data_IF_365861010507
#
_entry.id   IF_365861010507
#
_cell.length_a   1.000
_cell.length_b   1.000
_cell.length_c   1.000
_cell.angle_alpha   90.00
_cell.angle_beta   90.00
_cell.angle_gamma   90.00
#
_symmetry.space_group_name_H-M   'P 1'
#
loop_
_entity.id
_entity.type
_entity.pdbx_description
1 polymer ?
#
# COMPACT_ATOMS: atom_id res chain seq x y z
N UNK A 1 23.37 -6.27 -5.95
CA UNK A 1 21.81 -5.73 -6.75
C UNK A 1 21.88 -4.39 -6.07
N UNK A 2 20.56 -3.37 -6.14
CA UNK A 2 20.04 -2.81 -5.25
C UNK A 2 19.43 -2.68 -3.95
N UNK A 3 19.46 -2.15 -2.86
CA UNK A 3 18.72 -2.92 -1.55
C UNK A 3 17.17 -1.51 -1.51
N UNK A 4 16.38 -2.19 -1.05
CA UNK A 4 15.27 -1.32 -0.27
C UNK A 4 15.67 -0.71 0.86
N UNK A 5 15.67 0.40 1.03
CA UNK A 5 16.13 0.71 2.85
C UNK A 5 14.69 1.28 3.47
N UNK A 6 14.30 -0.02 4.23
CA UNK A 6 12.71 1.21 4.68
C UNK A 6 13.12 1.25 6.23
N UNK A 7 12.96 2.72 6.23
CA UNK A 7 12.58 3.32 8.11
C UNK A 7 11.27 3.51 8.48
N UNK A 8 10.93 3.48 9.61
CA UNK A 8 9.82 3.81 10.13
C UNK A 8 10.42 4.62 11.66
N UNK A 9 10.09 5.46 11.55
CA UNK A 9 11.15 6.38 13.32
C UNK A 9 9.62 7.67 13.40
N UNK A 10 8.85 7.15 14.77
CA UNK A 10 8.47 7.38 15.65
C UNK A 10 9.38 8.27 16.75
N UNK A 11 8.44 9.66 16.72
CA UNK A 11 9.06 10.56 17.73
C UNK A 11 8.16 11.27 18.60
N UNK A 12 7.70 11.26 19.91
CA UNK A 12 6.89 12.18 20.97
C UNK A 12 7.86 12.10 21.76
N UNK A 13 7.70 13.83 22.24
CA UNK A 13 8.12 14.23 24.08
C UNK A 13 6.89 13.87 25.09
N UNK A 14 6.82 12.82 25.42
CA UNK A 14 5.79 13.40 26.64
C UNK A 14 6.29 13.22 28.31
N UNK A 15 5.56 14.12 28.91
CA UNK A 15 6.15 14.39 30.37
C UNK A 15 7.88 14.62 30.31
N UNK A 16 8.55 15.64 29.46
CA UNK A 16 9.76 15.42 29.68
C UNK A 16 10.76 14.06 29.09
N UNK A 17 9.90 12.94 28.66
CA UNK A 17 10.45 11.73 28.41
C UNK A 17 9.84 11.58 26.67
N UNK A 18 11.33 11.54 26.23
CA UNK A 18 11.13 10.87 24.76
C UNK A 18 10.56 9.76 24.63
N UNK A 19 9.72 9.23 24.08
CA UNK A 19 9.19 8.27 23.38
C UNK A 19 9.50 8.29 21.63
N UNK A 20 8.93 6.62 21.39
CA UNK A 20 8.98 6.35 19.91
C UNK A 20 10.32 5.17 19.89
N UNK A 21 10.33 5.24 18.61
CA UNK A 21 11.26 4.22 18.32
C UNK A 21 11.91 4.09 16.93
N UNK A 22 13.11 4.30 16.14
CA UNK A 22 13.14 3.97 14.88
C UNK A 22 13.72 2.30 14.62
N UNK A 23 12.94 1.86 13.28
CA UNK A 23 13.23 0.55 12.59
C UNK A 23 12.88 0.92 11.38
N UNK A 24 14.43 -0.29 11.18
CA UNK A 24 14.66 -0.02 9.82
C UNK A 24 14.57 -1.29 9.33
N UNK A 25 14.57 -1.89 8.33
CA UNK A 25 13.76 -3.04 7.09
C UNK A 25 15.13 -2.82 5.88
N UNK A 26 16.12 -3.77 5.62
CA UNK A 26 16.71 -3.86 4.02
C UNK A 26 16.02 -4.85 3.20
N UNK A 27 15.77 -4.78 2.06
CA UNK A 27 15.03 -5.87 1.06
C UNK A 27 16.06 -5.68 0.52
N UNK A 28 17.04 -6.52 0.04
CA UNK A 28 17.90 -6.97 -0.88
C UNK A 28 17.08 -7.49 -2.33
N UNK A 29 17.67 -7.06 -3.20
CA UNK A 29 17.59 -7.79 -4.81
C UNK A 29 16.28 -6.89 -5.53
N UNK A 30 16.39 -5.84 -5.08
CA UNK A 30 15.15 -4.99 -5.90
C UNK A 30 16.06 -4.63 -7.50
N UNK A 31 15.28 -5.26 -8.28
CA UNK A 31 15.90 -5.12 -9.59
C UNK A 31 14.29 -4.01 -10.50
N UNK A 32 13.26 -3.84 -9.92
CA UNK A 32 12.28 -3.03 -10.50
C UNK A 32 11.40 -2.19 -9.14
N UNK A 33 11.59 -0.78 -9.74
CA UNK A 33 10.43 -0.01 -8.50
C UNK A 33 9.90 0.60 -9.52
N UNK A 34 8.01 0.52 -9.24
CA UNK A 34 6.79 1.64 -9.77
C UNK A 34 6.56 2.35 -8.98
N UNK A 35 6.91 3.43 -9.34
CA UNK A 35 6.35 4.95 -8.64
C UNK A 35 5.86 5.74 -9.50
N UNK A 36 4.68 6.28 -8.87
CA UNK A 36 3.47 6.94 -9.85
C UNK A 36 3.05 8.01 -8.74
N UNK A 37 2.98 9.09 -9.03
CA UNK A 37 1.90 10.31 -8.27
C UNK A 37 0.86 10.44 -9.42
N UNK A 38 -0.54 10.26 -9.17
CA UNK A 38 -1.93 9.90 -9.76
C UNK A 38 -2.70 10.51 -9.22
N UNK A 39 -3.30 11.79 -9.91
CA UNK A 39 -4.30 12.91 -9.85
C UNK A 39 -5.66 12.26 -9.90
N UNK A 40 -6.35 11.79 -8.60
CA UNK A 40 -7.31 11.12 -8.29
C UNK A 40 -8.64 12.44 -8.16
N UNK A 41 -9.54 12.40 -9.38
CA UNK A 41 -10.63 13.18 -9.18
C UNK A 41 -11.56 12.38 -8.09
N UNK A 42 -12.38 13.69 -7.34
CA UNK A 42 -13.48 13.76 -6.81
C UNK A 42 -14.26 12.57 -6.79
N UNK A 43 -14.77 12.09 -5.97
CA UNK A 43 -16.10 11.01 -6.15
C UNK A 43 -15.63 10.03 -6.99
N UNK A 44 -14.81 10.03 -8.10
CA UNK A 44 -14.06 8.75 -8.59
C UNK A 44 -13.61 7.83 -8.16
N UNK A 45 -13.75 6.51 -8.54
CA UNK A 45 -12.64 5.22 -8.24
C UNK A 45 -11.82 5.36 -9.18
N UNK A 46 -10.47 5.59 -8.79
CA UNK A 46 -9.27 5.27 -9.36
C UNK A 46 -7.89 3.93 -8.89
N UNK A 47 -7.61 3.31 -10.33
CA UNK A 47 -7.17 1.99 -9.87
C UNK A 47 -5.79 2.41 -9.61
N UNK A 48 -4.74 2.23 -8.84
CA UNK A 48 -3.42 2.85 -8.64
C UNK A 48 -2.76 1.66 -9.31
N UNK A 49 -2.83 0.31 -9.11
CA UNK A 49 -2.27 -0.53 -9.46
C UNK A 49 -3.18 -1.86 -9.73
N UNK A 50 -2.91 -2.89 -10.32
CA UNK A 50 -3.63 -4.57 -10.68
C UNK A 50 -2.18 -5.07 -10.43
N UNK A 51 -2.64 -6.21 -10.05
CA UNK A 51 -1.62 -7.34 -9.35
C UNK A 51 -1.90 -8.47 -10.17
N UNK A 52 -1.22 -9.14 -11.21
CA UNK A 52 -1.38 -10.61 -11.69
C UNK A 52 -0.35 -11.36 -11.55
N UNK A 53 0.05 -12.18 -12.53
CA UNK A 53 0.50 -13.43 -12.67
C UNK A 53 1.99 -13.34 -13.89
N UNK A 54 1.84 -11.96 -14.18
CA UNK A 54 2.50 -11.29 -15.07
C UNK A 54 2.53 -9.17 -15.36
N UNK A 55 3.10 -9.30 -15.95
CA UNK A 55 3.43 -7.75 -16.00
C UNK A 55 2.58 -7.14 -17.52
N UNK A 56 2.51 -7.86 -18.12
CA UNK A 56 2.28 -7.34 -19.86
C UNK A 56 0.82 -7.20 -19.68
N UNK A 57 -0.47 -7.14 -19.00
CA UNK A 57 -2.04 -6.86 -19.23
C UNK A 57 -2.36 -5.50 -19.66
N UNK A 58 -1.18 -4.26 -18.63
CA UNK A 58 -1.82 -3.19 -18.70
C UNK A 58 -0.50 -2.31 -18.16
N UNK A 59 -0.52 -0.81 -18.47
CA UNK A 59 0.38 0.09 -17.93
C UNK A 59 0.64 0.17 -16.36
N UNK A 60 -0.31 -0.38 -15.77
CA UNK A 60 -0.76 -0.41 -14.06
C UNK A 60 -0.56 -1.62 -13.45
N UNK A 61 0.07 -2.69 -14.41
CA UNK A 61 0.07 -4.36 -13.91
C UNK A 61 1.28 -4.30 -13.58
N UNK A 62 1.34 -5.48 -12.43
CA UNK A 62 2.28 -5.48 -11.69
C UNK A 62 2.33 -7.18 -11.19
N UNK A 63 3.63 -7.81 -11.74
CA UNK A 63 4.07 -9.15 -11.31
C UNK A 63 3.61 -9.41 -9.84
N UNK A 64 2.61 -9.86 -9.26
CA UNK A 64 2.14 -10.00 -7.77
C UNK A 64 3.21 -10.30 -7.17
N UNK A 65 4.18 -11.80 -7.66
CA UNK A 65 5.26 -12.80 -7.31
C UNK A 65 6.33 -12.40 -6.46
N UNK A 66 6.59 -11.09 -8.05
CA UNK A 66 8.01 -10.09 -7.53
C UNK A 66 8.00 -9.03 -6.56
N UNK A 67 6.83 -8.74 -5.95
CA UNK A 67 6.58 -7.25 -5.07
C UNK A 67 6.98 -7.93 -3.87
N UNK A 68 8.01 -6.86 -3.44
CA UNK A 68 8.47 -6.76 -1.76
C UNK A 68 7.76 -5.50 -0.98
N UNK A 69 7.56 -4.35 -1.54
CA UNK A 69 7.20 -3.57 -0.72
C UNK A 69 6.06 -2.52 -1.97
N UNK A 70 5.07 -1.87 -0.99
CA UNK A 70 3.80 -0.84 -1.28
C UNK A 70 3.76 -0.49 -0.68
N UNK A 71 3.64 1.03 -1.00
CA UNK A 71 3.28 1.98 -0.23
C UNK A 71 2.46 3.10 -1.18
N UNK A 72 1.62 3.20 -0.34
CA UNK A 72 0.36 4.48 -1.13
C UNK A 72 0.47 5.27 -0.08
N UNK A 73 0.42 7.02 -0.38
CA UNK A 73 0.80 7.93 0.24
C UNK A 73 -0.43 8.67 0.10
N UNK A 74 -1.50 9.56 0.76
CA UNK A 74 -1.74 10.87 0.44
C UNK A 74 -1.28 11.94 0.33
N UNK A 75 -1.05 12.51 -0.61
CA UNK A 75 -0.01 13.90 -0.85
C UNK A 75 -0.78 14.81 -0.42
N UNK A 76 -2.28 14.93 -0.61
CA UNK A 76 -2.99 16.05 -0.07
C UNK A 76 -2.80 16.60 1.66
N UNK A 77 -3.05 18.08 2.05
CA UNK A 77 -2.82 18.45 2.70
C UNK A 77 -4.17 18.67 3.68
N UNK A 78 -5.09 18.56 3.40
CA UNK A 78 -6.37 19.02 4.01
C UNK A 78 -7.39 17.56 3.99
N UNK A 79 -7.36 16.81 2.70
CA UNK A 79 -8.43 16.43 2.55
C UNK A 79 -8.21 14.64 2.48
N UNK A 80 -9.14 13.54 3.04
CA UNK A 80 -9.06 12.41 3.20
C UNK A 80 -9.15 11.49 1.34
N UNK A 81 -8.90 10.53 1.70
CA UNK A 81 -9.09 9.71 0.58
C UNK A 81 -9.66 7.72 0.99
N UNK A 82 -10.23 7.32 0.46
CA UNK A 82 -10.55 5.60 0.90
C UNK A 82 -9.67 5.12 -0.02
N UNK A 83 -8.99 4.29 0.69
CA UNK A 83 -8.40 2.99 0.20
C UNK A 83 -9.05 1.64 0.33
N UNK A 84 -8.76 1.35 -0.95
CA UNK A 84 -9.30 -0.31 -0.88
C UNK A 84 -7.95 -1.16 -1.39
N UNK A 85 -7.67 -2.01 -0.80
CA UNK A 85 -7.12 -3.24 -1.02
C UNK A 85 -7.52 -4.43 -1.12
N UNK A 86 -8.08 -4.87 -2.40
CA UNK A 86 -8.70 -5.75 -3.14
C UNK A 86 -7.59 -6.83 -3.54
N UNK A 87 -7.95 -7.90 -2.62
CA UNK A 87 -7.61 -9.45 -3.00
C UNK A 87 -8.68 -10.29 -3.72
N UNK A 88 -8.24 -11.69 -4.35
CA UNK A 88 -8.87 -12.60 -5.23
C UNK A 88 -10.40 -12.74 -4.54
N UNK A 89 -10.44 -12.81 -3.20
CA UNK A 89 -11.92 -13.47 -2.54
C UNK A 89 -12.22 -12.64 -1.43
N UNK A 90 -11.83 -11.17 -0.68
CA UNK A 90 -12.05 -10.19 -0.63
C UNK A 90 -11.18 -8.99 -0.52
N UNK A 91 -11.85 -7.56 0.28
CA UNK A 91 -11.15 -6.74 0.07
C UNK A 91 -11.29 -5.92 1.68
N UNK A 92 -10.15 -5.03 1.85
CA UNK A 92 -10.52 -3.80 3.11
C UNK A 92 -10.04 -2.64 2.27
N UNK A 93 -11.01 -2.14 3.80
CA UNK A 93 -10.80 -0.33 2.62
C UNK A 93 -9.97 0.79 4.44
N UNK A 94 -9.67 1.29 4.09
CA UNK A 94 -8.86 2.36 5.00
C UNK A 94 -9.13 3.55 4.79
N UNK A 95 -9.39 4.53 5.96
CA UNK A 95 -9.53 6.02 4.79
C UNK A 95 -7.58 6.58 5.59
N UNK A 96 -7.63 7.28 4.59
CA UNK A 96 -6.19 7.87 4.53
C UNK A 96 -6.63 9.48 4.53
N UNK A 97 -6.10 10.01 5.71
CA UNK A 97 -6.04 11.35 5.79
C UNK A 97 -4.79 12.13 5.50
N UNK A 98 -4.91 13.56 5.38
CA UNK A 98 -4.01 14.22 4.53
C UNK A 98 -2.69 13.86 5.20
N UNK A 99 -1.74 13.40 4.18
CA UNK A 99 -0.17 13.19 4.62
C UNK A 99 0.19 11.71 5.10
N UNK A 100 -1.03 10.39 5.09
CA UNK A 100 -0.69 9.57 5.98
C UNK A 100 -0.57 8.53 4.67
N UNK A 101 0.26 6.98 5.17
CA UNK A 101 0.82 6.34 4.19
C UNK A 101 0.08 4.78 4.73
N UNK A 102 -0.46 4.35 3.63
CA UNK A 102 -0.25 2.36 3.77
C UNK A 102 0.55 1.61 3.09
N UNK A 103 0.95 1.15 4.15
CA UNK A 103 2.37 0.31 3.42
C UNK A 103 2.30 -1.62 3.83
N UNK A 104 2.23 -2.10 2.66
CA UNK A 104 2.30 -3.31 2.74
C UNK A 104 3.45 -4.13 2.25
N UNK A 105 3.70 -5.87 2.44
CA UNK A 105 5.30 -5.86 2.25
C UNK A 105 5.21 -6.90 1.63
N UNK A 106 4.15 -7.70 0.96
CA UNK A 106 3.83 -8.02 -0.59
C UNK A 106 2.47 -7.99 -1.11
N UNK A 107 2.26 -8.44 -2.04
CA UNK A 107 1.22 -8.78 -3.01
C UNK A 107 0.67 -10.35 -2.98
N UNK A 108 1.50 -11.25 -2.44
CA UNK A 108 1.18 -12.52 -2.65
C UNK A 108 0.82 -13.17 -0.75
N UNK A 109 -0.12 -13.70 -0.58
CA UNK A 109 -0.82 -14.30 0.83
C UNK A 109 -1.16 -13.27 1.91
N UNK A 110 -1.65 -12.01 1.38
CA UNK A 110 -2.12 -10.89 2.34
C UNK A 110 -2.83 -10.98 3.11
N UNK A 111 -4.13 -11.47 2.57
CA UNK A 111 -5.48 -11.46 3.00
C UNK A 111 -6.53 -12.70 2.98
N UNK A 112 -7.16 -12.61 4.53
CA UNK A 112 -8.10 -13.70 4.30
C UNK A 112 -9.29 -13.13 4.32
N UNK A 113 -10.41 -13.73 3.46
CA UNK A 113 -11.75 -13.52 3.61
C UNK A 113 -12.61 -14.04 4.87
N UNK A 114 -13.04 -13.18 6.14
CA UNK A 114 -13.70 -14.03 7.40
C UNK A 114 -14.92 -13.64 7.29
N UNK A 115 -15.90 -14.52 7.54
CA UNK A 115 -17.03 -14.01 7.85
C UNK A 115 -17.72 -13.95 9.50
N UNK A 116 -17.18 -13.60 10.15
CA UNK A 116 -17.52 -13.47 11.40
C UNK A 116 -15.92 -12.31 12.16
N UNK A 117 -15.90 -12.08 13.02
CA UNK A 117 -15.36 -10.93 14.04
C UNK A 117 -14.34 -11.91 15.02
N UNK A 118 -13.93 -13.49 14.78
CA UNK A 118 -13.11 -14.33 15.29
C UNK A 118 -12.57 -14.81 14.21
N UNK A 119 -11.14 -14.00 14.15
CA UNK A 119 -10.03 -14.93 13.10
C UNK A 119 -9.55 -15.74 13.75
N UNK A 120 -10.07 -16.28 12.16
CA UNK A 120 -9.42 -18.14 11.77
C UNK A 120 -7.96 -18.56 11.62
N UNK A 121 -7.22 -17.48 10.97
CA UNK A 121 -6.09 -17.35 10.55
C UNK A 121 -5.66 -18.55 9.84
N UNK A 122 -6.35 -18.76 8.65
CA UNK A 122 -6.17 -19.48 7.56
C UNK A 122 -4.93 -19.34 6.55
N UNK A 123 -5.25 -19.76 5.10
CA UNK A 123 -4.15 -19.42 3.86
C UNK A 123 -5.05 -18.19 3.72
N UNK A 124 -3.74 -17.17 3.42
CA UNK A 124 -3.96 -16.03 2.90
C UNK A 124 -4.35 -16.00 0.85
N UNK A 125 -4.75 -15.14 1.07
CA UNK A 125 -4.95 -14.59 -0.76
C UNK A 125 -4.33 -13.37 -1.12
N UNK A 126 -4.43 -13.65 -2.36
CA UNK A 126 -3.24 -12.60 -3.30
C UNK A 126 -4.23 -11.65 -3.34
N UNK A 127 -3.24 -10.48 -3.70
CA UNK A 127 -3.53 -8.99 -4.21
C UNK A 127 -3.99 -9.04 -5.39
N UNK A 128 -5.18 -8.35 -6.03
CA UNK A 128 -5.82 -7.97 -7.17
C UNK A 128 -5.61 -6.83 -7.70
N UNK A 129 -5.90 -6.13 -7.13
CA UNK A 129 -5.74 -4.58 -7.18
C UNK A 129 -5.60 -3.20 -6.11
N UNK A 130 -5.55 -2.00 -5.87
CA UNK A 130 -5.43 -1.00 -5.22
C UNK A 130 -5.54 -0.23 -6.21
N UNK A 131 -6.97 0.30 -4.91
CA UNK A 131 -8.21 1.47 -5.41
C UNK A 131 -8.04 2.29 -4.65
N UNK A 132 -8.35 3.59 -5.01
CA UNK A 132 -8.67 5.23 -4.12
C UNK A 132 -10.04 5.43 -4.83
N UNK A 133 -10.64 6.47 -3.79
CA UNK A 133 -11.65 6.96 -3.75
C UNK A 133 -11.76 8.26 -3.31
N UNK A 134 -11.07 9.28 -3.63
CA UNK A 134 -10.89 10.24 -3.08
C UNK A 134 -12.48 11.31 -3.01
N UNK A 135 -11.97 11.93 -1.41
CA UNK A 135 -13.32 13.43 -1.16
C UNK A 135 -13.00 14.60 -1.83
N UNK A 136 -12.26 14.66 -2.22
CA UNK A 136 -11.58 16.17 -3.46
C UNK A 136 -10.52 15.67 -4.51
N UNK A 137 -10.67 15.88 -5.39
CA UNK A 137 -9.54 16.03 -6.33
C UNK A 137 -8.30 16.29 -5.44
N UNK A 138 -7.68 15.30 -5.24
CA UNK A 138 -5.90 15.08 -4.89
C UNK A 138 -5.42 14.19 -5.38
N UNK A 139 -3.80 14.47 -5.20
CA UNK A 139 -2.72 13.35 -5.64
C UNK A 139 -2.48 12.28 -4.73
N UNK A 140 -2.12 11.43 -5.05
CA UNK A 140 -1.82 10.21 -4.22
C UNK A 140 -0.43 9.35 -5.11
N UNK A 141 0.30 9.23 -4.24
CA UNK A 141 1.54 8.36 -4.59
C UNK A 141 1.80 6.87 -4.47
N UNK A 142 1.74 6.21 -5.28
CA UNK A 142 2.14 4.90 -5.45
C UNK A 142 3.29 4.46 -5.40
N UNK A 143 4.41 3.76 -4.42
CA UNK A 143 5.63 2.67 -4.68
C UNK A 143 5.69 1.41 -4.26
N UNK A 144 6.07 0.85 -5.76
CA UNK A 144 6.16 -0.64 -4.96
C UNK A 144 7.14 -0.77 -5.99
N UNK A 145 8.17 -1.69 -4.71
CA UNK A 145 9.65 -2.39 -4.95
C UNK A 145 9.61 -4.25 -5.56
N UNK A 146 10.33 -4.45 -6.56
CA UNK A 146 10.03 -6.01 -6.61
C UNK A 146 11.18 -6.07 -7.15
N UNK A 147 11.03 -7.75 -7.22
CA UNK A 147 12.69 -8.31 -7.51
C UNK A 147 12.78 -8.87 -8.98
#
# INVERSE_FOLDING_TARGET
MPDLITTLTESVTLNGSQRGSTNSLTTSGINNVYERIVTCTIDETTHLATFDSDSFGSAVQIDKQDVKYIRITNLDQTNTLELAVVGAATLYQVTLAAGQSHILGAAVTVMLAEADTSPSFGTMADLTSIQVHPTATLDVEIFVASI
#
